data_IF_393335294629
#
_entry.id   IF_393335294629
#
_cell.length_a   1.000
_cell.length_b   1.000
_cell.length_c   1.000
_cell.angle_alpha   90.00
_cell.angle_beta   90.00
_cell.angle_gamma   90.00
#
_symmetry.space_group_name_H-M   'P 1'
#
loop_
_entity.id
_entity.type
_entity.pdbx_description
1 polymer ?
#
# COMPACT_ATOMS: atom_id res chain seq x y z
N UNK A 1 -7.50 19.17 -7.41
CA UNK A 1 -7.95 17.85 -8.69
C UNK A 1 -8.45 16.63 -8.05
N UNK A 2 -9.83 15.74 -8.04
CA UNK A 2 -10.30 14.64 -7.82
C UNK A 2 -9.64 13.95 -8.47
N UNK A 3 -9.36 12.16 -8.27
CA UNK A 3 -8.97 11.34 -7.91
C UNK A 3 -10.00 10.47 -7.87
N UNK A 4 -9.69 9.20 -7.46
CA UNK A 4 -10.50 8.00 -7.83
C UNK A 4 -11.25 8.40 -6.35
N UNK A 5 -12.78 7.71 -6.16
CA UNK A 5 -13.31 7.54 -5.23
C UNK A 5 -12.48 6.84 -3.54
N UNK A 6 -12.75 7.39 -3.02
CA UNK A 6 -11.81 6.52 -1.79
C UNK A 6 -13.08 5.24 -1.50
N UNK A 7 -14.09 5.43 -1.23
CA UNK A 7 -15.21 4.63 -0.61
C UNK A 7 -15.06 3.49 -1.56
N UNK A 8 -14.99 3.56 -2.99
CA UNK A 8 -14.81 2.80 -4.62
C UNK A 8 -13.70 2.14 -4.27
N UNK A 9 -12.73 3.01 -3.97
CA UNK A 9 -11.23 2.33 -4.34
C UNK A 9 -11.25 0.87 -2.81
N UNK A 10 -12.07 1.37 -1.84
CA UNK A 10 -11.85 0.74 -0.36
C UNK A 10 -12.42 -0.68 -0.99
N UNK A 11 -13.54 -0.61 -1.42
CA UNK A 11 -14.65 -1.64 -1.39
C UNK A 11 -14.67 -2.62 -2.42
N UNK A 12 -14.03 -1.64 -3.83
CA UNK A 12 -13.77 -2.68 -5.22
C UNK A 12 -12.55 -2.89 -5.11
N UNK A 13 -11.37 -2.25 -5.06
CA UNK A 13 -9.92 -2.74 -5.01
C UNK A 13 -9.08 -3.34 -3.69
N UNK A 14 -9.01 -2.34 -2.46
CA UNK A 14 -8.01 -2.81 -1.83
C UNK A 14 -8.62 -3.83 -0.74
N UNK A 15 -9.82 -3.94 -0.62
CA UNK A 15 -10.37 -4.77 0.34
C UNK A 15 -10.66 -6.51 -0.14
N UNK A 16 -10.84 -6.54 -1.83
CA UNK A 16 -10.60 -7.43 -2.48
C UNK A 16 -9.60 -8.15 -2.61
N UNK A 17 -8.34 -7.30 -2.71
CA UNK A 17 -6.63 -7.97 -2.96
C UNK A 17 -5.96 -8.23 -2.14
N UNK A 18 -6.45 -7.38 -0.87
CA UNK A 18 -5.75 -7.68 0.35
C UNK A 18 -6.16 -9.23 1.20
N UNK A 19 -8.11 -9.35 0.92
CA UNK A 19 -8.43 -10.73 1.27
C UNK A 19 -7.84 -11.62 0.04
N UNK A 20 -7.63 -11.77 -0.82
CA UNK A 20 -7.36 -12.84 -1.91
C UNK A 20 -5.88 -12.90 -1.42
N UNK A 21 -4.92 -12.29 -1.24
CA UNK A 21 -3.75 -12.46 -0.95
C UNK A 21 -3.55 -13.07 1.25
N UNK A 22 -4.92 -12.90 1.89
CA UNK A 22 -4.37 -13.27 3.21
C UNK A 22 -3.99 -12.43 4.09
N UNK A 23 -3.87 -11.09 3.82
CA UNK A 23 -3.93 -9.90 4.26
C UNK A 23 -4.37 -8.81 4.59
N UNK A 24 -6.19 -9.42 5.12
CA UNK A 24 -6.94 -8.19 5.21
C UNK A 24 -7.30 -7.79 6.21
N UNK A 25 -8.17 -7.59 6.65
CA UNK A 25 -8.97 -6.90 8.23
C UNK A 25 -9.35 -5.17 7.75
N UNK A 26 -9.88 -5.16 8.73
CA UNK A 26 -10.38 -3.46 8.48
C UNK A 26 -9.06 -1.94 8.39
N UNK A 27 -7.80 -2.71 9.59
CA UNK A 27 -7.12 -2.05 10.01
C UNK A 27 -5.87 -1.64 8.65
N UNK A 28 -5.95 -2.76 8.35
CA UNK A 28 -5.55 -2.98 6.46
C UNK A 28 -5.61 -2.35 5.87
N UNK A 29 -7.14 -2.41 4.75
CA UNK A 29 -7.86 -1.57 4.42
C UNK A 29 -7.74 -0.11 4.57
N UNK A 30 -8.01 0.40 5.56
CA UNK A 30 -7.52 1.70 5.97
C UNK A 30 -6.53 2.47 6.05
N UNK A 31 -5.60 1.37 6.46
CA UNK A 31 -4.00 1.61 6.26
C UNK A 31 -3.77 1.90 5.22
N UNK A 32 -4.09 1.00 4.36
CA UNK A 32 -3.30 1.01 2.53
C UNK A 32 -4.79 2.19 1.68
N UNK A 33 -5.89 2.45 2.21
CA UNK A 33 -6.06 3.52 1.43
C UNK A 33 -5.80 4.83 2.11
N UNK A 34 -5.35 4.80 3.26
CA UNK A 34 -4.71 6.40 3.73
C UNK A 34 -3.50 6.51 3.57
N UNK A 35 -2.68 5.47 2.75
CA UNK A 35 -1.39 5.14 2.36
C UNK A 35 -1.34 6.33 1.15
N UNK A 36 -2.88 5.55 0.17
CA UNK A 36 -2.91 6.20 -1.38
C UNK A 36 -3.10 7.33 -1.18
N UNK A 37 -3.77 7.85 -0.26
CA UNK A 37 -4.26 9.45 0.10
C UNK A 37 -2.90 10.82 0.21
N UNK A 38 -2.11 9.82 0.68
CA UNK A 38 -1.07 10.58 1.09
C UNK A 38 0.06 10.71 0.47
N UNK A 39 0.02 9.44 -0.56
CA UNK A 39 1.38 9.47 -1.47
C UNK A 39 0.70 9.69 -3.01
N UNK A 40 -0.59 10.07 -3.46
CA UNK A 40 -0.55 10.06 -4.48
C UNK A 40 -2.03 11.09 -4.63
N UNK A 41 -2.69 11.33 -3.18
CA UNK A 41 -4.08 11.53 -3.37
C UNK A 41 -5.20 11.23 -4.46
N UNK A 42 -5.14 10.00 -4.52
CA UNK A 42 -5.63 8.88 -5.56
C UNK A 42 -5.60 9.14 -6.91
N UNK A 43 -4.40 10.13 -7.03
CA UNK A 43 -5.00 10.34 -8.30
C UNK A 43 -3.89 10.36 -9.49
N UNK A 44 -2.55 10.38 -8.84
CA UNK A 44 -1.65 10.34 -9.52
C UNK A 44 -0.88 8.76 -9.93
N UNK A 45 -0.36 8.43 -11.13
CA UNK A 45 -0.07 7.00 -11.42
C UNK A 45 1.71 6.43 -11.41
N UNK A 46 2.07 7.92 -11.15
CA UNK A 46 3.93 7.82 -11.02
C UNK A 46 4.04 9.37 -10.62
N UNK A 47 5.13 9.26 -10.11
CA UNK A 47 5.55 10.58 -8.90
C UNK A 47 5.92 11.41 -9.73
N UNK A 48 5.92 13.18 -9.84
CA UNK A 48 6.36 13.77 -10.90
C UNK A 48 7.63 14.16 -10.76
N UNK A 49 8.36 13.85 -9.57
CA UNK A 49 10.07 13.53 -9.28
C UNK A 49 10.47 12.48 -8.82
N UNK A 50 10.18 11.49 -9.19
CA UNK A 50 10.92 10.08 -8.83
C UNK A 50 10.27 9.19 -9.64
N UNK A 51 10.95 7.61 -8.98
CA UNK A 51 10.55 6.54 -9.54
C UNK A 51 9.36 5.96 -9.30
N UNK A 52 8.63 6.52 -8.29
CA UNK A 52 7.41 5.90 -7.80
C UNK A 52 6.43 5.25 -8.68
N UNK A 53 5.84 4.47 -8.27
CA UNK A 53 4.61 4.36 -9.46
C UNK A 53 3.46 4.14 -8.59
N UNK A 54 2.34 4.10 -9.46
CA UNK A 54 0.94 3.94 -8.44
C UNK A 54 0.25 4.50 -7.64
N UNK A 55 -0.92 4.43 -7.07
CA UNK A 55 -1.39 5.31 -6.46
C UNK A 55 -0.47 5.18 -4.46
N UNK A 56 0.27 4.35 -4.68
CA UNK A 56 1.12 3.75 -3.52
C UNK A 56 2.51 4.69 -3.91
N UNK A 57 2.84 4.90 -4.57
CA UNK A 57 4.04 5.39 -5.27
C UNK A 57 4.99 4.80 -4.55
N UNK A 58 4.56 2.98 -4.98
CA UNK A 58 5.81 1.77 -4.80
C UNK A 58 6.88 2.46 -5.36
N UNK A 59 8.52 2.91 -4.47
CA UNK A 59 9.31 2.88 -5.54
C UNK A 59 10.14 1.43 -5.82
N UNK A 60 11.01 1.30 -7.08
CA UNK A 60 11.04 -0.16 -8.24
C UNK A 60 11.88 -0.86 -6.86
N UNK A 61 12.76 0.01 -6.37
CA UNK A 61 13.59 -1.05 -5.47
C UNK A 61 13.05 -1.70 -5.00
N UNK A 62 11.98 -1.25 -4.43
CA UNK A 62 11.05 -1.86 -2.94
C UNK A 62 10.89 -2.90 -3.61
N UNK A 63 10.01 -2.60 -4.57
CA UNK A 63 9.40 -3.58 -5.72
C UNK A 63 9.89 -4.96 -5.71
N UNK A 64 11.08 -5.02 -6.49
CA UNK A 64 12.42 -5.75 -7.01
C UNK A 64 12.71 -6.53 -5.74
N UNK A 65 13.65 -5.69 -4.49
CA UNK A 65 13.78 -6.05 -3.23
C UNK A 65 12.84 -7.28 -2.79
N UNK A 66 11.16 -6.76 -2.39
CA UNK A 66 10.12 -7.71 -1.89
C UNK A 66 10.52 -9.46 -3.06
N UNK A 67 10.35 -8.96 -4.01
CA UNK A 67 10.37 -10.50 -5.37
C UNK A 67 12.31 -10.97 -4.69
N UNK A 68 12.81 -10.50 -4.76
CA UNK A 68 14.22 -10.90 -4.67
C UNK A 68 14.51 -11.34 -3.04
N UNK A 69 14.03 -11.09 -2.02
CA UNK A 69 14.82 -11.54 -1.02
C UNK A 69 13.57 -12.04 -0.28
N UNK A 70 12.26 -10.97 -0.13
CA UNK A 70 10.76 -11.73 0.88
C UNK A 70 10.44 -13.23 0.30
N UNK A 71 9.77 -12.55 -1.17
CA UNK A 71 8.62 -14.21 -1.27
C UNK A 71 9.11 -15.27 -1.51
N UNK A 72 10.73 -15.47 -1.96
CA UNK A 72 11.26 -16.42 -2.42
C UNK A 72 11.43 -17.41 -0.68
N UNK A 73 11.01 -17.01 0.22
CA UNK A 73 10.97 -17.91 1.47
C UNK A 73 10.00 -18.97 0.98
N UNK A 74 10.40 -20.41 1.71
CA UNK A 74 9.63 -21.04 1.43
C UNK A 74 7.73 -21.36 2.13
N UNK A 75 8.21 -20.77 3.54
CA UNK A 75 6.64 -20.59 4.28
C UNK A 75 6.19 -19.55 4.10
N UNK A 76 6.24 -18.47 2.84
CA UNK A 76 5.31 -17.69 1.79
C UNK A 76 4.80 -18.36 0.27
N UNK A 77 5.35 -19.66 0.20
CA UNK A 77 4.79 -20.37 -0.71
C UNK A 77 3.43 -19.67 -1.25
N UNK A 78 2.50 -19.89 -0.22
CA UNK A 78 1.00 -19.43 -1.14
C UNK A 78 0.82 -18.20 -1.12
N UNK A 79 1.43 -17.29 0.03
CA UNK A 79 1.14 -15.69 -0.24
C UNK A 79 2.16 -15.42 -1.53
N UNK A 80 3.01 -15.68 -1.52
CA UNK A 80 3.67 -15.77 -3.18
C UNK A 80 3.01 -16.48 -4.70
N UNK A 81 1.95 -17.23 -4.40
CA UNK A 81 0.71 -17.58 -5.27
C UNK A 81 -0.11 -16.36 -5.17
N UNK A 82 -0.66 -16.40 -4.04
CA UNK A 82 -1.87 -15.02 -4.24
C UNK A 82 -1.39 -13.83 -4.78
N UNK A 83 -0.30 -13.44 -5.10
CA UNK A 83 0.55 -12.48 -5.20
C UNK A 83 0.46 -12.03 -6.77
N UNK A 84 1.38 -13.63 -7.30
CA UNK A 84 1.22 -13.56 -8.69
C UNK A 84 0.21 -13.66 -9.37
N UNK A 85 -1.48 -14.43 -8.34
CA UNK A 85 -2.59 -14.44 -8.73
C UNK A 85 -3.34 -13.36 -9.66
N UNK A 86 -2.65 -12.09 -8.80
CA UNK A 86 -2.57 -10.91 -8.65
C UNK A 86 -2.07 -9.79 -9.77
N UNK A 87 -0.86 -10.46 -10.78
CA UNK A 87 -0.37 -9.72 -11.40
C UNK A 87 -0.64 -10.44 -12.67
N UNK A 88 -0.08 -9.79 -13.96
CA UNK A 88 -1.03 -9.78 -15.38
C UNK A 88 0.41 -10.18 -16.14
N UNK A 89 -0.11 -10.90 -17.15
CA UNK A 89 1.08 -11.87 -18.05
C UNK A 89 2.07 -10.44 -18.65
N UNK A 90 0.94 -9.41 -19.21
CA UNK A 90 1.84 -7.86 -19.25
C UNK A 90 1.19 -6.89 -18.87
N UNK A 91 1.74 -6.11 -18.80
CA UNK A 91 3.24 -5.33 -18.88
C UNK A 91 3.94 -6.00 -17.51
N UNK A 92 5.43 -6.05 -17.81
CA UNK A 92 6.26 -6.62 -16.54
C UNK A 92 5.87 -6.36 -15.48
N UNK A 93 5.99 -6.79 -14.24
CA UNK A 93 5.68 -6.75 -12.60
C UNK A 93 5.80 -5.22 -12.25
N UNK A 94 7.10 -4.85 -12.33
CA UNK A 94 7.30 -3.18 -11.89
C UNK A 94 6.50 -2.05 -12.50
N UNK A 95 6.15 -2.59 -14.46
CA UNK A 95 5.45 -1.51 -14.92
C UNK A 95 3.82 -1.65 -14.35
N UNK A 96 3.27 -2.59 -13.76
CA UNK A 96 2.20 -3.21 -13.45
C UNK A 96 1.93 -2.19 -12.19
N UNK A 97 2.60 -1.66 -11.27
CA UNK A 97 2.31 -1.20 -10.09
C UNK A 97 1.43 0.37 -10.68
N UNK A 98 1.87 0.62 -11.98
CA UNK A 98 0.92 1.79 -12.08
C UNK A 98 -0.37 2.14 -12.98
N UNK A 99 -0.84 0.36 -12.99
CA UNK A 99 -2.48 0.72 -13.81
C UNK A 99 -3.57 -0.84 -13.06
N UNK A 100 -2.51 -2.08 -12.65
CA UNK A 100 -2.93 -2.89 -12.12
C UNK A 100 -3.33 -2.79 -10.39
N UNK A 101 -4.21 -1.99 -10.33
CA UNK A 101 -4.49 -1.57 -8.88
C UNK A 101 -4.19 -2.94 -7.92
N UNK A 102 -4.90 -4.24 -8.03
CA UNK A 102 -5.13 -5.26 -6.46
C UNK A 102 -3.38 -5.56 -6.92
N UNK A 103 -3.12 -5.54 -7.95
CA UNK A 103 -0.96 -5.86 -7.57
C UNK A 103 -0.42 -4.58 -6.75
N UNK A 104 -0.69 -3.48 -7.39
CA UNK A 104 -0.21 -2.44 -6.28
C UNK A 104 -0.48 -1.97 -4.88
N UNK A 105 -1.44 -2.43 -4.95
CA UNK A 105 -2.26 -2.56 -3.27
C UNK A 105 -1.97 -3.94 -2.45
N UNK A 106 -1.08 -4.94 -3.11
CA UNK A 106 -1.02 -5.93 -2.65
C UNK A 106 0.71 -5.79 -2.59
N UNK A 107 1.32 -5.23 -3.35
CA UNK A 107 2.95 -5.14 -3.28
C UNK A 107 3.00 -4.17 -1.94
N UNK A 108 2.21 -3.05 -1.46
CA UNK A 108 2.14 -2.18 -1.34
C UNK A 108 1.58 -2.61 0.19
N UNK A 109 0.81 -3.91 0.51
CA UNK A 109 0.62 -4.28 1.56
C UNK A 109 1.67 -5.29 2.44
N UNK A 110 2.65 -5.98 1.33
CA UNK A 110 3.96 -6.38 1.71
C UNK A 110 5.06 -5.86 2.60
N UNK A 111 5.19 -4.13 1.93
CA UNK A 111 6.13 -3.60 2.35
C UNK A 111 5.85 -3.04 3.98
N UNK A 112 4.27 -3.28 4.13
CA UNK A 112 3.87 -2.69 5.51
C UNK A 112 4.37 -4.37 6.29
N UNK A 113 3.97 -5.53 5.71
CA UNK A 113 3.70 -6.94 6.33
C UNK A 113 5.64 -7.03 6.62
N UNK A 114 6.30 -6.66 5.88
CA UNK A 114 7.56 -7.23 6.30
C UNK A 114 8.17 -6.45 7.64
N UNK A 115 7.37 -5.21 8.06
CA UNK A 115 8.09 -4.35 9.61
C UNK A 115 7.47 -5.45 10.58
N UNK A 116 8.11 -5.14 11.17
CA UNK A 116 8.11 -5.90 12.84
C UNK A 116 6.99 -5.84 13.23
N UNK A 117 6.55 -4.62 13.85
CA UNK A 117 5.41 -4.10 14.08
C UNK A 117 3.84 -4.54 13.55
N UNK A 118 3.12 -4.72 14.61
CA UNK A 118 1.47 -5.54 14.52
C UNK A 118 0.97 -4.03 13.43
N UNK A 119 -0.17 -4.20 13.07
CA UNK A 119 -1.24 -3.17 12.44
C UNK A 119 -1.89 -2.70 13.47
N UNK A 120 -1.78 -1.27 13.54
CA UNK A 120 -2.70 -0.61 14.22
C UNK A 120 -3.91 -0.68 14.63
N UNK A 121 -5.09 -0.46 15.89
CA UNK A 121 -6.36 -0.70 15.72
C UNK A 121 -6.98 0.25 14.25
N UNK A 122 -7.71 -0.34 13.62
CA UNK A 122 -8.70 0.00 12.95
C UNK A 122 -9.04 1.06 12.68
N UNK A 123 -9.25 2.10 14.13
CA UNK A 123 -9.94 3.35 14.05
C UNK A 123 -8.89 4.08 14.18
N UNK A 124 -6.98 3.96 14.64
CA UNK A 124 -6.26 4.87 15.58
C UNK A 124 -5.76 5.70 13.94
N UNK A 125 -5.94 6.48 13.59
CA UNK A 125 -5.70 7.49 12.13
C UNK A 125 -4.30 7.98 12.72
N UNK A 126 -3.82 8.02 13.95
CA UNK A 126 -2.86 8.76 14.47
C UNK A 126 -1.69 7.69 14.31
N UNK A 127 -1.46 6.47 14.97
CA UNK A 127 -0.88 4.95 14.56
C UNK A 127 -0.51 5.15 13.04
N UNK A 128 -1.79 4.29 12.41
CA UNK A 128 -1.79 4.24 10.88
C UNK A 128 -0.86 5.27 10.24
N UNK A 129 -0.69 6.69 10.71
CA UNK A 129 -0.19 7.96 10.27
C UNK A 129 1.42 7.59 10.30
N UNK A 130 1.42 7.29 11.96
CA UNK A 130 3.04 6.71 12.52
C UNK A 130 3.68 5.74 11.80
N UNK A 131 2.56 4.58 11.40
CA UNK A 131 3.50 2.97 11.09
C UNK A 131 3.25 3.28 9.18
N UNK A 132 2.77 4.50 8.53
CA UNK A 132 3.24 4.54 7.68
C UNK A 132 4.57 5.59 7.14
N UNK A 133 4.57 6.42 8.26
CA UNK A 133 5.96 7.62 7.95
C UNK A 133 7.15 6.47 8.56
N UNK A 134 7.22 5.54 9.65
CA UNK A 134 8.35 4.42 9.98
C UNK A 134 8.79 3.62 8.88
N UNK A 135 7.65 3.60 8.08
CA UNK A 135 7.91 2.00 7.23
C UNK A 135 7.88 2.82 5.40
N UNK A 136 7.05 3.59 5.13
CA UNK A 136 6.75 4.12 4.60
C UNK A 136 7.75 5.26 3.73
N UNK A 137 8.07 5.82 4.19
CA UNK A 137 8.71 7.11 4.32
C UNK A 137 9.41 7.65 5.01
N UNK A 138 10.22 6.61 4.86
CA UNK A 138 11.82 6.52 6.27
C UNK A 138 12.48 7.76 5.90
N UNK A 139 12.95 8.61 4.47
CA UNK A 139 13.61 9.08 3.94
C UNK A 139 13.87 10.80 4.63
N UNK A 140 12.67 10.80 5.70
CA UNK A 140 12.67 11.98 6.06
C UNK A 140 12.48 11.89 7.53
N UNK A 141 12.62 11.31 8.40
CA UNK A 141 13.39 10.82 9.53
C UNK A 141 11.54 10.19 10.23
N UNK A 142 11.81 9.60 11.33
CA UNK A 142 10.76 8.87 12.48
C UNK A 142 9.98 10.03 13.13
N UNK A 143 9.95 11.71 12.73
CA UNK A 143 9.22 12.93 12.82
C UNK A 143 7.69 12.14 13.19
N UNK A 144 7.48 12.53 14.39
CA UNK A 144 5.56 12.53 14.77
C UNK A 144 5.14 12.74 13.72
N UNK A 145 3.64 11.86 13.66
CA UNK A 145 2.27 12.14 12.77
C UNK A 145 1.99 13.32 12.76
N UNK A 146 2.38 14.26 11.65
CA UNK A 146 1.57 16.01 11.59
C UNK A 146 -0.13 15.65 11.23
N UNK A 147 -0.63 16.83 11.82
CA UNK A 147 -2.04 16.68 11.95
C UNK A 147 -2.84 16.26 10.47
N UNK A 148 -1.91 17.34 9.25
CA UNK A 148 -2.32 17.39 7.73
C UNK A 148 -2.18 15.25 7.58
N UNK A 149 -1.26 14.70 7.51
CA UNK A 149 -1.45 13.11 7.41
C UNK A 149 -2.45 12.53 8.12
N UNK A 150 -2.59 13.12 9.60
CA UNK A 150 -3.39 12.22 10.76
C UNK A 150 -4.87 12.33 10.17
N UNK A 151 -5.47 13.72 9.34
CA UNK A 151 -6.39 13.72 8.52
C UNK A 151 -6.76 12.50 7.48
N UNK A 152 -5.90 12.64 6.74
CA UNK A 152 -5.95 11.79 5.74
C UNK A 152 -6.06 10.20 6.07
N UNK A 153 -5.70 9.52 6.98
CA UNK A 153 -6.03 8.25 7.58
C UNK A 153 -7.00 8.45 8.32
N UNK A 154 -7.53 9.34 9.10
CA UNK A 154 -9.25 9.38 9.29
C UNK A 154 -10.03 9.53 8.31
N UNK A 155 -9.61 10.33 7.19
CA UNK A 155 -10.41 10.24 6.06
C UNK A 155 -10.86 9.01 5.48
N UNK A 156 -9.55 8.04 5.82
CA UNK A 156 -9.52 6.53 4.74
C UNK A 156 -10.60 5.57 5.54
N UNK A 157 -10.96 6.16 7.56
CA UNK A 157 -11.33 5.17 8.54
C UNK A 157 -12.88 5.69 8.22
N UNK A 158 -13.78 6.78 7.80
CA UNK A 158 -14.91 7.48 7.76
C UNK A 158 -15.11 7.38 6.62
N UNK A 159 -14.24 6.55 5.35
CA UNK A 159 -15.59 6.64 4.13
C UNK A 159 -15.95 4.88 3.55
#
# INVERSE_FOLDING_TARGET
MSGLCLAQLKRGIIAPALAHIGLGGDAAVNLLAGTALVESGLAYTRQIHGPALGLWQMEPATHDDIWATFLPDVRLSLLRGAVLDLAAHWPARLAQLAGNLPYACAMARLKYYRAPEPLPAATDAAAMCRMWKGTYNSNLGAGAADARHVALFQQAIGA
#
